data_IF_199575221184
#
_entry.id   IF_199575221184
#
_cell.length_a   1.000
_cell.length_b   1.000
_cell.length_c   1.000
_cell.angle_alpha   90.00
_cell.angle_beta   90.00
_cell.angle_gamma   90.00
#
_symmetry.space_group_name_H-M   'P 1'
#
loop_
_entity.id
_entity.type
_entity.pdbx_description
1 polymer ?
#
# COMPACT_ATOMS: atom_id res chain seq x y z
N UNK A 1 21.14 -16.01 7.50
CA UNK A 1 20.42 -14.94 7.49
C UNK A 1 19.65 -14.70 9.05
N UNK A 2 19.65 -13.62 9.83
CA UNK A 2 18.83 -12.94 11.32
C UNK A 2 18.04 -13.18 11.04
N UNK A 3 17.77 -14.46 12.21
CA UNK A 3 15.93 -14.49 12.63
C UNK A 3 15.09 -13.87 12.65
N UNK A 4 14.45 -13.23 11.55
CA UNK A 4 13.58 -12.17 12.17
C UNK A 4 12.85 -12.26 12.82
N UNK A 5 12.57 -11.14 14.06
CA UNK A 5 11.71 -11.21 15.26
C UNK A 5 10.43 -11.28 14.48
N UNK A 6 9.82 -11.99 15.71
CA UNK A 6 7.67 -12.31 15.14
C UNK A 6 6.96 -10.81 15.37
N UNK A 7 7.69 -10.00 16.31
CA UNK A 7 6.92 -9.07 15.93
C UNK A 7 7.14 -7.77 14.55
N UNK A 8 8.70 -7.78 13.76
CA UNK A 8 8.63 -7.71 12.70
C UNK A 8 7.74 -8.27 11.40
N UNK A 9 8.21 -9.54 11.62
CA UNK A 9 6.93 -10.33 10.56
C UNK A 9 6.05 -10.34 10.90
N UNK A 10 5.22 -10.34 11.99
CA UNK A 10 3.65 -9.77 12.33
C UNK A 10 3.37 -8.40 11.52
N UNK A 11 4.62 -7.31 11.45
CA UNK A 11 4.18 -6.11 10.83
C UNK A 11 4.30 -5.98 9.16
N UNK A 12 5.53 -6.78 8.97
CA UNK A 12 5.10 -7.12 6.92
C UNK A 12 4.05 -7.74 6.85
N UNK A 13 3.46 -9.17 7.51
CA UNK A 13 2.36 -9.57 7.46
C UNK A 13 1.33 -8.45 6.91
N UNK A 14 0.96 -7.66 7.98
CA UNK A 14 0.04 -6.16 7.52
C UNK A 14 0.03 -5.61 6.83
N UNK A 15 2.10 -5.06 6.41
CA UNK A 15 1.86 -4.09 4.99
C UNK A 15 1.16 -5.02 3.62
N UNK A 16 1.75 -6.46 3.99
CA UNK A 16 0.71 -7.33 2.68
C UNK A 16 -0.47 -7.04 2.74
N UNK A 17 -1.34 -7.25 3.82
CA UNK A 17 -2.24 -7.17 4.28
C UNK A 17 -3.16 -5.88 3.26
N UNK A 18 -2.62 -4.92 3.90
CA UNK A 18 -2.92 -3.51 3.11
C UNK A 18 -2.43 -3.45 1.50
N UNK A 19 -1.50 -4.17 0.93
CA UNK A 19 -1.44 -4.19 -0.68
C UNK A 19 -2.01 -4.70 -1.27
N UNK A 20 -2.82 -5.99 -0.52
CA UNK A 20 -3.73 -6.96 -1.44
C UNK A 20 -5.41 -5.93 -1.19
N UNK A 21 -5.39 -5.39 -0.12
CA UNK A 21 -6.70 -4.53 -0.03
C UNK A 21 -6.20 -3.22 -1.54
N UNK A 22 -5.27 -2.60 -1.38
CA UNK A 22 -4.67 -1.72 -2.50
C UNK A 22 -5.08 -2.68 -3.98
N UNK A 23 -4.27 -3.68 -4.25
CA UNK A 23 -4.52 -4.25 -5.29
C UNK A 23 -6.09 -5.14 -5.73
N UNK A 24 -6.93 -4.75 -4.44
CA UNK A 24 -8.55 -5.30 -4.95
C UNK A 24 -9.01 -4.15 -5.27
N UNK A 25 -8.72 -2.76 -4.99
CA UNK A 25 -9.19 -1.45 -4.96
C UNK A 25 -8.44 -1.33 -6.09
N UNK A 26 -7.41 -1.04 -6.76
CA UNK A 26 -7.48 -1.23 -8.21
C UNK A 26 -7.72 -2.21 -9.42
N UNK A 27 -7.87 -3.26 -8.63
CA UNK A 27 -8.68 -4.10 -9.98
C UNK A 27 -10.32 -3.66 -10.63
N UNK A 28 -11.04 -3.27 -9.28
CA UNK A 28 -12.29 -2.34 -9.34
C UNK A 28 -11.99 -0.88 -10.18
N UNK A 29 -10.66 -0.73 -10.12
CA UNK A 29 -10.47 1.02 -10.72
C UNK A 29 -10.23 0.39 -12.30
N UNK A 30 -9.82 -0.21 -12.54
CA UNK A 30 -9.46 -0.90 -13.79
C UNK A 30 -10.75 -1.45 -14.47
N UNK A 31 -11.45 -1.86 -13.88
CA UNK A 31 -13.00 -2.60 -14.97
C UNK A 31 -13.76 -1.74 -14.90
N UNK A 32 -13.64 -0.70 -13.96
CA UNK A 32 -14.75 0.38 -14.14
C UNK A 32 -14.13 1.54 -15.23
N UNK A 33 -12.69 1.93 -15.55
CA UNK A 33 -12.22 2.42 -16.65
C UNK A 33 -11.91 1.89 -17.72
N UNK A 34 -12.10 0.68 -18.05
CA UNK A 34 -12.34 0.17 -19.15
C UNK A 34 -13.53 -0.67 -19.54
N UNK A 35 -14.65 0.08 -18.54
CA UNK A 35 -15.99 0.42 -19.48
C UNK A 35 -15.91 1.12 -19.80
N UNK A 36 -15.43 2.59 -19.59
CA UNK A 36 -15.87 3.79 -19.78
C UNK A 36 -14.82 4.09 -20.70
N UNK A 37 -13.87 3.31 -21.21
CA UNK A 37 -12.51 3.42 -22.26
C UNK A 37 -12.36 4.48 -21.72
N UNK A 38 -11.88 4.88 -20.44
CA UNK A 38 -11.05 6.04 -19.96
C UNK A 38 -9.82 5.41 -20.03
N UNK A 39 -8.89 5.72 -20.96
CA UNK A 39 -7.62 4.92 -20.87
C UNK A 39 -6.04 5.45 -19.61
N UNK A 40 -6.67 7.33 -19.36
CA UNK A 40 -5.62 7.67 -18.31
C UNK A 40 -5.43 6.43 -16.97
N UNK A 41 -6.97 6.60 -16.61
CA UNK A 41 -7.17 5.74 -15.52
C UNK A 41 -7.47 4.69 -15.67
N UNK A 42 -7.24 3.45 -16.69
CA UNK A 42 -6.82 2.16 -17.14
C UNK A 42 -5.22 2.45 -16.70
N UNK A 43 -4.26 3.35 -17.51
CA UNK A 43 -3.02 3.01 -17.52
C UNK A 43 -2.81 3.68 -16.25
N UNK A 44 -3.44 4.41 -15.12
CA UNK A 44 -3.21 4.58 -13.73
C UNK A 44 -3.63 3.32 -13.39
N UNK A 45 -4.64 2.61 -13.16
CA UNK A 45 -5.17 1.42 -12.22
C UNK A 45 -3.65 -0.06 -12.58
N UNK A 46 -3.66 0.16 -13.75
CA UNK A 46 -2.05 -0.77 -14.53
C UNK A 46 -0.93 -0.77 -13.42
N UNK A 47 -0.83 0.25 -13.18
CA UNK A 47 0.58 1.35 -12.83
C UNK A 47 0.58 0.72 -11.43
N UNK A 48 -0.56 1.02 -10.44
CA UNK A 48 -1.00 0.69 -9.17
C UNK A 48 -0.59 -0.78 -8.99
N UNK A 49 -1.41 -1.37 -10.15
CA UNK A 49 -1.39 -2.80 -9.78
C UNK A 49 -0.03 -3.40 -10.13
N UNK A 50 0.75 -3.21 -10.98
CA UNK A 50 2.06 -3.77 -11.10
C UNK A 50 3.11 -3.42 -9.74
N UNK A 51 3.20 -1.87 -9.11
CA UNK A 51 3.39 -1.37 -8.21
C UNK A 51 3.24 -2.40 -7.28
N UNK A 52 2.04 -2.74 -6.34
CA UNK A 52 1.26 -3.86 -5.98
C UNK A 52 1.90 -5.38 -5.84
N UNK A 53 1.85 -5.52 -7.23
CA UNK A 53 2.10 -6.94 -7.16
C UNK A 53 3.74 -7.46 -6.92
N UNK A 54 4.60 -6.17 -7.36
CA UNK A 54 6.32 -6.18 -6.68
C UNK A 54 6.13 -6.38 -5.15
N UNK A 55 5.19 -5.24 -4.68
CA UNK A 55 5.40 -5.17 -3.25
C UNK A 55 5.12 -6.30 -2.02
N UNK A 56 4.40 -7.16 -3.17
CA UNK A 56 4.13 -8.49 -2.34
C UNK A 56 4.53 -9.53 -3.00
N UNK A 57 5.56 -9.57 -4.03
CA UNK A 57 6.82 -10.71 -4.55
C UNK A 57 8.36 -10.12 -3.36
N UNK A 58 8.06 -9.03 -3.27
CA UNK A 58 9.39 -8.91 -2.09
C UNK A 58 8.87 -9.35 -0.62
N UNK A 59 8.00 -9.06 0.01
CA UNK A 59 7.22 -9.44 1.45
C UNK A 59 7.03 -10.83 1.29
N UNK A 60 7.17 -11.55 0.24
CA UNK A 60 6.91 -12.93 0.23
C UNK A 60 8.07 -13.59 0.17
N UNK A 61 9.36 -13.06 -0.73
CA UNK A 61 10.76 -13.26 -0.08
C UNK A 61 10.96 -13.15 1.28
N UNK A 62 10.86 -11.74 1.60
CA UNK A 62 11.58 -12.03 3.30
C UNK A 62 10.54 -12.63 4.35
N UNK A 63 9.33 -12.82 3.78
CA UNK A 63 8.97 -13.60 4.95
C UNK A 63 8.41 -14.96 4.98
N UNK A 64 9.16 -15.33 3.62
CA UNK A 64 9.68 -17.08 3.27
C UNK A 64 8.71 -17.57 2.96
N UNK A 65 8.45 -19.05 3.49
CA UNK A 65 7.56 -20.24 2.37
C UNK A 65 6.32 -20.60 3.11
N UNK A 66 6.04 -19.25 4.51
CA UNK A 66 4.64 -19.53 4.94
C UNK A 66 3.58 -18.57 4.53
N UNK A 67 4.39 -17.84 3.78
CA UNK A 67 3.25 -16.70 2.93
C UNK A 67 3.23 -16.72 1.40
N UNK A 68 2.62 -18.23 0.94
CA UNK A 68 2.99 -18.69 -0.51
C UNK A 68 1.59 -17.55 -1.16
N UNK A 69 0.38 -17.22 -0.07
CA UNK A 69 -0.83 -16.06 -0.81
C UNK A 69 0.14 -14.78 -1.81
N UNK A 70 0.95 -14.51 -0.90
CA UNK A 70 1.50 -13.41 -1.67
C UNK A 70 2.18 -13.40 -2.29
N UNK A 71 3.19 -14.58 -2.63
CA UNK A 71 4.03 -14.89 -3.96
C UNK A 71 2.72 -14.87 -5.41
N UNK A 72 2.00 -15.43 -4.55
CA UNK A 72 0.58 -15.91 -5.68
C UNK A 72 0.00 -14.96 -6.02
N UNK A 73 -0.34 -13.99 -5.04
CA UNK A 73 -1.05 -12.81 -5.67
C UNK A 73 -0.30 -11.74 -6.47
N UNK A 74 1.21 -11.85 -6.14
CA UNK A 74 1.78 -11.07 -6.71
C UNK A 74 2.23 -11.38 -8.29
N UNK A 75 2.67 -12.48 -8.73
CA UNK A 75 2.39 -13.29 -10.04
C UNK A 75 1.58 -13.15 -11.10
N UNK A 76 0.26 -13.56 -10.18
CA UNK A 76 -1.11 -13.56 -10.75
C UNK A 76 -1.48 -12.13 -11.52
N UNK A 77 -1.06 -11.24 -10.31
CA UNK A 77 -1.28 -9.74 -11.54
C UNK A 77 -0.18 -9.46 -12.15
N UNK A 78 0.86 -9.68 -12.22
CA UNK A 78 2.07 -9.40 -13.39
C UNK A 78 1.36 -10.31 -14.39
N UNK A 79 0.81 -11.62 -14.21
CA UNK A 79 0.35 -12.32 -15.75
C UNK A 79 -0.87 -11.64 -16.11
N UNK A 80 -1.45 -11.08 -15.34
CA UNK A 80 -2.56 -10.42 -15.49
C UNK A 80 -2.53 -9.73 -16.68
N UNK A 81 -1.51 -8.54 -16.08
CA UNK A 81 -1.07 -7.38 -17.26
C UNK A 81 -0.45 -7.87 -18.18
N UNK A 82 0.44 -8.66 -18.46
CA UNK A 82 0.91 -9.20 -19.55
C UNK A 82 0.07 -9.92 -20.44
N UNK A 83 -0.54 -10.53 -19.81
CA UNK A 83 -2.12 -11.45 -20.82
C UNK A 83 -2.78 -10.07 -21.52
N UNK A 84 -3.17 -9.77 -20.46
CA UNK A 84 -4.44 -8.69 -21.03
C UNK A 84 -4.23 -6.88 -21.73
N UNK A 85 -3.14 -6.70 -21.05
CA UNK A 85 -2.64 -5.12 -21.62
C UNK A 85 -1.43 -4.90 -22.10
N UNK A 86 -0.48 -6.52 -22.18
CA UNK A 86 0.59 -6.31 -22.79
C UNK A 86 1.34 -5.66 -22.32
N UNK A 87 1.78 -5.62 -21.24
CA UNK A 87 2.42 -4.63 -19.68
C UNK A 87 3.42 -5.41 -19.48
N UNK A 88 4.62 -5.43 -19.72
CA UNK A 88 5.32 -5.85 -18.99
C UNK A 88 5.68 -5.50 -17.79
N UNK A 89 6.08 -6.22 -16.85
CA UNK A 89 6.91 -5.74 -15.35
C UNK A 89 8.12 -5.34 -16.15
N UNK A 90 8.86 -4.49 -16.22
CA UNK A 90 10.00 -4.04 -16.71
C UNK A 90 10.91 -4.02 -15.41
N UNK A 91 10.52 -3.56 -14.35
CA UNK A 91 11.53 -3.34 -12.83
C UNK A 91 11.06 -4.85 -12.33
N UNK A 92 12.71 -5.78 -11.95
CA UNK A 92 12.83 -5.92 -10.71
C UNK A 92 13.05 -5.30 -9.34
N UNK A 93 11.91 -4.76 -8.84
CA UNK A 93 11.51 -3.79 -7.91
C UNK A 93 11.23 -5.00 -6.43
N UNK A 94 10.92 -5.73 -6.90
CA UNK A 94 11.07 -6.88 -5.46
C UNK A 94 12.33 -7.27 -4.99
N UNK A 95 13.50 -7.36 -5.76
CA UNK A 95 14.63 -7.94 -5.47
C UNK A 95 15.60 -6.60 -4.98
N UNK A 96 15.06 -5.24 -5.55
CA UNK A 96 15.77 -4.10 -4.92
C UNK A 96 14.93 -4.06 -3.15
N UNK A 97 13.84 -3.72 -3.55
CA UNK A 97 13.14 -3.83 -2.14
C UNK A 97 14.08 -4.71 -0.97
N UNK A 98 13.87 -5.91 -1.28
CA UNK A 98 14.43 -7.12 -0.36
C UNK A 98 16.19 -6.48 -0.09
N UNK A 99 16.91 -5.97 -0.89
CA UNK A 99 18.32 -5.26 -0.78
C UNK A 99 18.52 -4.13 0.58
N UNK A 100 17.41 -3.23 0.18
CA UNK A 100 17.09 -1.98 0.68
C UNK A 100 16.36 -2.54 2.20
N UNK A 101 15.43 -3.30 2.57
CA UNK A 101 14.89 -4.16 3.69
C UNK A 101 16.18 -4.28 4.67
N UNK A 102 16.94 -5.12 3.86
CA UNK A 102 17.96 -5.85 4.71
C UNK A 102 19.22 -4.53 4.84
N UNK A 103 19.93 -3.81 3.99
CA UNK A 103 20.47 -2.57 4.31
C UNK A 103 19.71 -1.67 5.38
N UNK A 104 18.78 -1.14 5.17
CA UNK A 104 17.52 -0.18 6.17
C UNK A 104 17.97 -1.15 7.85
N UNK A 105 17.71 -2.30 7.56
CA UNK A 105 17.63 -3.18 9.33
C UNK A 105 18.82 -2.94 9.62
N UNK A 106 20.41 -2.70 9.27
CA UNK A 106 21.51 -2.41 9.70
C UNK A 106 21.58 -1.47 10.42
N UNK A 107 21.61 -0.26 10.18
CA UNK A 107 20.93 1.05 10.41
C UNK A 107 20.54 1.68 11.61
N UNK A 108 20.51 1.98 12.42
CA UNK A 108 19.77 2.58 13.39
C UNK A 108 19.14 4.07 13.56
N UNK A 109 19.38 4.65 12.66
CA UNK A 109 18.52 6.25 12.05
C UNK A 109 19.05 6.66 10.53
N UNK A 110 18.00 5.62 9.83
CA UNK A 110 17.97 5.70 8.45
C UNK A 110 16.86 6.79 8.03
N UNK A 111 17.30 7.47 7.26
CA UNK A 111 16.73 8.35 6.62
C UNK A 111 16.26 8.06 5.37
N UNK A 112 15.02 8.97 4.38
CA UNK A 112 14.68 8.78 3.39
C UNK A 112 15.59 9.04 2.21
N UNK A 113 15.99 10.14 2.25
CA UNK A 113 17.15 10.97 1.79
C UNK A 113 18.78 9.36 2.01
N UNK A 114 18.89 9.26 3.02
CA UNK A 114 20.22 8.34 2.99
C UNK A 114 20.01 7.05 2.91
N UNK A 115 18.81 6.36 2.26
CA UNK A 115 18.54 5.64 1.43
C UNK A 115 18.21 5.97 0.23
N UNK A 116 18.55 7.27 0.01
CA UNK A 116 17.94 7.88 -1.87
C UNK A 116 16.73 7.36 -2.33
N UNK A 117 15.63 7.58 -1.33
CA UNK A 117 14.11 7.16 -2.05
C UNK A 117 13.66 8.28 -2.88
N UNK A 118 14.17 9.52 -2.50
CA UNK A 118 13.49 10.47 -3.71
C UNK A 118 14.04 10.46 -4.82
N UNK A 119 14.98 9.75 -4.71
CA UNK A 119 16.05 9.77 -6.23
C UNK A 119 15.79 8.45 -6.33
N UNK A 120 15.40 7.72 -6.31
CA UNK A 120 14.93 6.04 -6.90
C UNK A 120 13.77 6.23 -7.27
N UNK A 121 13.00 7.31 -6.52
CA UNK A 121 11.37 7.26 -7.48
C UNK A 121 11.61 8.25 -8.22
N UNK A 122 12.40 9.39 -8.17
CA UNK A 122 12.55 10.22 -9.51
C UNK A 122 12.87 9.88 -10.83
N UNK A 123 13.64 8.60 -10.27
CA UNK A 123 14.40 7.30 -11.77
C UNK A 123 13.42 7.00 -12.59
N UNK A 124 12.54 6.27 -11.23
CA UNK A 124 10.83 5.41 -11.75
C UNK A 124 10.40 6.24 -12.38
N UNK A 125 10.38 7.69 -12.10
CA UNK A 125 9.74 8.90 -13.40
C UNK A 125 9.30 8.75 -14.45
N UNK A 126 11.32 8.38 -14.18
CA UNK A 126 12.42 9.41 -15.63
C UNK A 126 12.15 8.32 -16.62
N UNK A 127 12.36 7.01 -15.76
CA UNK A 127 12.02 5.56 -16.75
C UNK A 127 10.69 5.22 -17.55
N UNK A 128 9.85 5.66 -16.97
CA UNK A 128 8.14 5.23 -17.47
C UNK A 128 8.62 6.28 -19.28
N UNK A 129 8.12 5.56 -20.27
CA UNK A 129 8.02 6.21 -21.38
C UNK A 129 6.46 6.59 -21.11
N UNK A 130 6.08 8.00 -21.31
CA UNK A 130 4.76 8.42 -20.72
C UNK A 130 4.51 9.35 -19.41
N UNK A 131 3.59 10.12 -19.64
CA UNK A 131 2.78 10.85 -17.86
C UNK A 131 3.25 9.55 -17.26
N UNK A 132 4.25 9.21 -16.37
CA UNK A 132 4.22 8.26 -15.12
C UNK A 132 2.99 9.00 -14.65
N UNK A 133 1.77 8.37 -14.20
CA UNK A 133 0.62 8.33 -12.77
C UNK A 133 1.89 9.27 -11.48
N UNK A 134 2.10 10.35 -11.39
CA UNK A 134 2.48 10.55 -10.28
C UNK A 134 2.07 9.90 -8.76
N UNK A 135 0.53 9.50 -8.96
CA UNK A 135 0.35 8.80 -7.86
C UNK A 135 0.40 7.80 -7.81
N UNK A 136 0.83 6.51 -8.79
CA UNK A 136 1.32 5.60 -7.88
C UNK A 136 2.62 5.46 -7.90
N UNK A 137 3.79 6.55 -8.24
CA UNK A 137 4.88 6.69 -7.61
C UNK A 137 5.02 7.41 -6.45
N UNK A 138 3.85 8.04 -5.63
CA UNK A 138 3.78 8.57 -4.88
C UNK A 138 3.86 7.65 -3.60
N UNK A 139 2.85 7.02 -3.78
CA UNK A 139 2.09 5.37 -3.66
C UNK A 139 3.05 4.23 -2.81
N UNK A 140 4.34 4.18 -4.19
CA UNK A 140 5.10 3.41 -3.69
C UNK A 140 6.11 4.52 -2.57
N UNK A 141 6.75 5.24 -3.04
CA UNK A 141 7.32 6.35 -2.19
C UNK A 141 6.89 6.17 -0.49
N UNK A 142 5.52 6.71 -0.56
CA UNK A 142 4.59 6.00 0.92
C UNK A 142 4.73 5.07 1.39
N UNK A 143 4.40 3.95 1.18
CA UNK A 143 4.79 2.99 1.38
C UNK A 143 6.12 2.14 1.79
N UNK A 144 7.31 2.40 0.95
CA UNK A 144 8.58 2.48 0.96
C UNK A 144 8.65 3.36 2.79
N UNK A 145 8.38 3.86 2.91
CA UNK A 145 8.86 4.63 4.01
C UNK A 145 8.06 4.20 5.22
N UNK A 146 7.10 3.25 5.24
CA UNK A 146 6.18 2.33 6.09
C UNK A 146 7.01 1.10 6.09
N UNK A 147 7.66 0.66 5.14
CA UNK A 147 8.18 -0.63 4.84
C UNK A 147 9.51 -0.88 5.46
N UNK A 148 10.25 0.26 5.12
CA UNK A 148 11.64 0.82 5.51
C UNK A 148 11.68 1.48 6.99
N UNK A 149 10.62 1.31 7.79
CA UNK A 149 10.50 1.95 9.06
C UNK A 149 11.17 2.90 9.14
N UNK A 150 10.89 4.30 8.36
CA UNK A 150 11.55 5.26 8.36
C UNK A 150 11.56 6.17 9.81
N UNK A 151 12.55 6.43 10.54
CA UNK A 151 11.91 7.21 11.70
C UNK A 151 11.37 8.31 11.58
N UNK A 152 10.30 9.12 12.71
CA UNK A 152 9.80 10.03 12.15
C UNK A 152 8.73 9.47 11.17
N UNK A 153 8.41 8.75 10.74
CA UNK A 153 7.01 8.43 9.40
C UNK A 153 6.16 7.99 10.32
N UNK A 154 6.13 7.96 12.03
CA UNK A 154 5.05 6.75 12.61
C UNK A 154 4.08 7.97 12.57
N UNK A 155 2.65 6.60 12.93
CA UNK A 155 1.31 7.86 13.31
C UNK A 155 0.93 8.86 12.60
N UNK A 156 1.80 8.93 11.08
CA UNK A 156 0.84 9.81 9.91
C UNK A 156 -0.41 8.93 9.34
N UNK A 157 -1.43 10.28 9.66
CA UNK A 157 -2.42 8.63 9.32
C UNK A 157 -2.50 7.95 7.91
N UNK A 158 -2.84 7.24 8.00
CA UNK A 158 -3.21 6.48 6.55
C UNK A 158 -4.83 6.12 6.02
N UNK A 159 -4.90 5.04 5.03
CA UNK A 159 -6.19 4.48 4.91
C UNK A 159 -6.52 3.41 5.30
N UNK A 160 -7.31 3.46 6.43
CA UNK A 160 -7.63 1.99 7.15
C UNK A 160 -7.63 0.59 6.53
N UNK A 161 -8.43 1.29 5.21
CA UNK A 161 -8.38 0.08 4.35
C UNK A 161 -6.81 -1.14 3.27
N UNK A 162 -6.30 0.01 2.67
CA UNK A 162 -5.27 -0.05 2.37
C UNK A 162 -4.06 0.35 2.25
N UNK A 163 -3.92 1.16 3.35
CA UNK A 163 -2.59 2.04 3.66
C UNK A 163 -1.96 3.22 3.35
N UNK A 164 -2.69 3.11 1.75
CA UNK A 164 -2.35 4.11 1.06
C UNK A 164 -2.44 6.08 1.87
N UNK A 165 -1.70 6.72 1.83
CA UNK A 165 -1.61 8.18 2.17
C UNK A 165 -2.32 8.86 1.44
N UNK A 166 -3.09 10.47 1.57
CA UNK A 166 -3.54 10.78 1.24
C UNK A 166 -2.33 12.44 1.11
N UNK A 167 -2.32 12.47 -0.48
CA UNK A 167 -1.42 13.68 -0.78
C UNK A 167 -1.63 15.21 -0.17
N UNK A 168 -1.02 16.14 0.08
CA UNK A 168 -1.02 17.08 0.64
C UNK A 168 -2.11 18.26 0.58
N UNK A 169 -3.14 17.60 -0.87
CA UNK A 169 -4.24 18.34 -0.97
C UNK A 169 -5.51 17.28 -1.13
N UNK A 170 -5.24 16.40 -0.68
CA UNK A 170 -6.44 15.23 -0.17
C UNK A 170 -6.38 15.26 1.10
N UNK A 171 -7.91 14.80 1.75
CA UNK A 171 -8.32 14.69 3.18
C UNK A 171 -8.47 13.62 3.35
N UNK A 172 -7.83 12.47 4.19
CA UNK A 172 -8.95 11.55 4.45
C UNK A 172 -10.00 11.32 4.90
N UNK A 173 -11.06 10.51 4.47
CA UNK A 173 -12.58 10.95 4.99
C UNK A 173 -12.76 9.43 5.82
N UNK A 174 -13.10 10.25 7.49
CA UNK A 174 -13.94 9.41 8.49
C UNK A 174 -15.28 8.51 7.98
N UNK A 175 -15.12 7.60 8.54
CA UNK A 175 -16.39 6.81 8.71
C UNK A 175 -17.30 7.15 9.74
N UNK A 176 -18.79 7.63 8.38
CA UNK A 176 -19.32 8.44 9.47
C UNK A 176 -20.25 8.02 10.47
N UNK A 177 -20.23 6.42 10.53
CA UNK A 177 -20.75 5.28 12.23
C UNK A 177 -19.82 5.86 13.18
N UNK A 178 -18.61 5.07 12.96
CA UNK A 178 -17.58 4.91 13.96
C UNK A 178 -16.44 5.93 14.38
N UNK A 179 -16.55 6.91 13.10
CA UNK A 179 -15.48 8.26 13.32
C UNK A 179 -14.32 7.75 13.62
N UNK A 180 -13.91 6.82 13.53
CA UNK A 180 -12.10 6.18 14.43
C UNK A 180 -12.01 5.78 12.75
N UNK A 181 -12.44 4.94 11.91
CA UNK A 181 -11.70 4.49 10.62
C UNK A 181 -11.85 5.64 9.39
N UNK A 182 -10.38 5.54 8.93
CA UNK A 182 -10.01 6.80 8.08
C UNK A 182 -9.71 6.38 6.83
N UNK A 183 -10.24 6.80 5.65
CA UNK A 183 -10.37 6.32 4.08
C UNK A 183 -9.76 7.18 3.28
N UNK A 184 -8.89 6.95 2.02
CA UNK A 184 -8.20 7.62 1.08
C UNK A 184 -9.59 7.83 0.15
N UNK A 185 -10.61 7.28 -0.02
CA UNK A 185 -11.63 7.39 -0.88
C UNK A 185 -12.83 6.76 -0.49
N UNK A 186 -14.45 7.17 -1.05
CA UNK A 186 -15.48 6.25 -0.56
C UNK A 186 -15.32 4.40 -1.05
N UNK A 187 -14.53 4.12 -2.03
CA UNK A 187 -14.43 2.54 -2.38
C UNK A 187 -13.87 1.92 -1.60
N UNK A 188 -12.59 2.43 -0.83
CA UNK A 188 -12.14 2.10 0.34
C UNK A 188 -12.91 1.76 1.41
N UNK A 189 -13.71 3.34 1.92
CA UNK A 189 -14.35 2.62 2.95
C UNK A 189 -15.82 1.46 2.74
N UNK A 190 -16.12 1.63 1.17
CA UNK A 190 -17.17 0.23 0.82
C UNK A 190 -16.55 -0.99 0.81
N UNK A 191 -15.30 -1.41 0.65
CA UNK A 191 -14.70 -2.07 0.41
C UNK A 191 -14.27 -3.39 2.05
N UNK A 192 -13.45 -2.10 2.74
CA UNK A 192 -13.74 -2.39 3.80
C UNK A 192 -14.94 -2.38 5.01
N UNK A 193 -16.19 -2.24 4.60
CA UNK A 193 -17.11 -2.06 4.65
C UNK A 193 -17.55 -3.74 4.88
N UNK A 194 -17.41 -4.38 3.66
CA UNK A 194 -17.60 -5.58 3.09
C UNK A 194 -16.79 -6.39 3.86
N UNK A 195 -15.54 -6.18 3.79
CA UNK A 195 -14.36 -7.47 4.42
C UNK A 195 -14.45 -7.50 6.05
N UNK A 196 -15.35 -6.66 6.69
CA UNK A 196 -15.54 -6.95 7.89
C UNK A 196 -16.02 -5.46 8.82
N UNK A 197 -15.41 -4.33 8.39
CA UNK A 197 -15.81 -2.84 8.97
C UNK A 197 -17.36 -2.60 9.47
N UNK A 198 -17.93 -3.68 9.05
CA UNK A 198 -19.73 -3.63 8.93
C UNK A 198 -19.57 -4.16 10.91
N UNK A 199 -18.68 -5.18 10.94
CA UNK A 199 -19.25 -5.97 12.18
C UNK A 199 -18.51 -5.10 13.47
N UNK A 200 -17.03 -4.38 13.27
CA UNK A 200 -16.62 -3.28 14.04
C UNK A 200 -17.28 -2.26 14.68
N UNK A 201 -17.61 -1.90 13.38
CA UNK A 201 -18.20 -0.35 13.47
C UNK A 201 -19.10 -0.08 14.73
N UNK A 202 -19.85 -0.70 15.20
CA UNK A 202 -20.89 -0.45 15.97
C UNK A 202 -20.26 -0.88 17.51
N UNK A 203 -19.15 -1.81 17.97
CA UNK A 203 -18.16 -1.47 18.87
C UNK A 203 -17.61 -0.74 19.10
N UNK A 204 -16.74 0.36 18.00
CA UNK A 204 -16.44 0.94 17.95
C UNK A 204 -16.44 2.34 18.00
N UNK A 205 -17.61 3.06 17.59
CA UNK A 205 -18.76 3.55 18.03
C UNK A 205 -18.81 4.00 19.45
N UNK A 206 -19.34 3.17 20.17
CA UNK A 206 -19.36 2.66 21.73
C UNK A 206 -18.37 3.44 22.27
N UNK A 207 -17.06 3.34 21.68
CA UNK A 207 -16.41 3.89 22.74
C UNK A 207 -15.32 5.07 22.41
N UNK A 208 -15.38 5.57 21.28
CA UNK A 208 -15.61 7.21 20.93
C UNK A 208 -16.18 8.36 21.89
N UNK A 209 -17.54 7.60 21.77
CA UNK A 209 -18.98 8.19 22.67
C UNK A 209 -18.57 8.65 24.31
N UNK A 210 -17.43 6.95 24.61
CA UNK A 210 -17.08 7.07 26.67
C UNK A 210 -15.50 8.34 26.37
N UNK A 211 -14.82 7.91 25.73
CA UNK A 211 -13.28 8.92 25.84
C UNK A 211 -14.32 10.36 25.70
N UNK A 212 -14.88 11.19 24.88
CA UNK A 212 -15.61 12.22 24.45
C UNK A 212 -16.18 12.61 25.92
N UNK A 213 -16.44 11.36 26.22
CA UNK A 213 -17.32 12.19 27.48
C UNK A 213 -16.11 12.23 29.20
N UNK A 214 -15.30 11.46 28.95
CA UNK A 214 -14.47 11.36 30.20
C UNK A 214 -13.15 12.03 29.85
N UNK A 215 -13.30 13.40 29.17
CA UNK A 215 -12.39 14.74 28.98
C UNK A 215 -13.04 15.86 28.85
N UNK A 216 -14.13 15.54 30.15
CA UNK A 216 -14.10 17.04 30.68
C UNK A 216 -14.63 16.37 32.07
N UNK A 217 -13.33 16.86 33.00
CA UNK A 217 -13.44 16.46 34.42
C UNK A 217 -12.11 17.32 34.96
#
# INVERSE_FOLDING_TARGET
>A
MASMEDSERARLIKLGSLVLNHLQKQRFCLDEAAKIKARREESVACAYIDTDAQLLLALAELLGKDFIDFATRGKAATEFLWLRYQKKSFTDMAANLVILYEERSKMSDATAEGLHLPEVTAQIHASQKGPSPTAATDYLFSWNLDFLRIPGEEGKPKCAFCGERTGKDQKLMKCGGCKIMIYCDRKCQKLDWKKGHKTACQAMSKQESKEMKGGIA
#
